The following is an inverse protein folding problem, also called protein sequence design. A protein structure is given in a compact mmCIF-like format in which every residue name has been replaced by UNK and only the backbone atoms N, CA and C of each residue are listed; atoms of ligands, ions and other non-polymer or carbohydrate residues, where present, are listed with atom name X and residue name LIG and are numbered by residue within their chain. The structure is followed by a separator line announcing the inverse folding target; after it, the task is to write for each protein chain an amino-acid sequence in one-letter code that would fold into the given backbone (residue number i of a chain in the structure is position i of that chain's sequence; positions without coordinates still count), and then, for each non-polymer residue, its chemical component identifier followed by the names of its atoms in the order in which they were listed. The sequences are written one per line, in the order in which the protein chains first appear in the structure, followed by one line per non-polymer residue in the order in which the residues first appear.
data_IF_995864989016
#
_entry.id   IF_995864989016
#
_cell.length_a   1.000
_cell.length_b   1.000
_cell.length_c   1.000
_cell.angle_alpha   90.00
_cell.angle_beta   90.00
_cell.angle_gamma   90.00
#
_symmetry.space_group_name_H-M   'P 1'
#
loop_
_entity.id
_entity.type
_entity.pdbx_description
1 polymer ?
#
# COMPACT_ATOMS: atom_id res chain seq x y z
N UNK A 1 0.75 -53.03 -13.11
CA UNK A 1 0.15 -51.31 -12.72
C UNK A 1 -0.54 -50.72 -14.21
N UNK A 2 -1.68 -50.90 -14.08
CA UNK A 2 -2.76 -50.18 -14.97
C UNK A 2 -2.39 -48.91 -14.87
N UNK A 3 -2.21 -48.40 -16.58
CA UNK A 3 -1.88 -46.81 -16.65
C UNK A 3 -3.57 -46.56 -17.32
N UNK A 4 -4.45 -45.85 -16.54
CA UNK A 4 -5.74 -45.44 -17.65
C UNK A 4 -5.52 -43.98 -17.91
N UNK A 5 -5.41 -43.73 -18.99
CA UNK A 5 -5.72 -42.45 -20.28
C UNK A 5 -6.81 -42.34 -20.10
N UNK A 6 -7.45 -40.73 -20.00
CA UNK A 6 -8.96 -40.60 -20.86
C UNK A 6 -8.80 -39.06 -21.08
N UNK A 7 -8.42 -38.82 -22.73
CA UNK A 7 -8.29 -37.70 -22.68
C UNK A 7 -9.96 -37.60 -23.10
N UNK A 8 -10.41 -36.29 -23.56
CA UNK A 8 -11.70 -35.64 -24.15
C UNK A 8 -12.25 -34.18 -23.16
N UNK A 9 -12.27 -33.27 -23.75
CA UNK A 9 -12.19 -32.74 -25.00
C UNK A 9 -12.22 -31.10 -25.01
N UNK A 10 -11.81 -30.58 -25.89
CA UNK A 10 -11.92 -29.18 -26.60
C UNK A 10 -13.08 -28.37 -26.24
N UNK A 11 -13.62 -27.14 -25.90
CA UNK A 11 -14.64 -26.14 -26.50
C UNK A 11 -13.95 -24.80 -26.18
N UNK A 12 -13.59 -24.20 -26.85
CA UNK A 12 -13.34 -22.77 -26.84
C UNK A 12 -14.73 -21.63 -27.52
N UNK A 13 -15.39 -20.85 -26.48
CA UNK A 13 -15.81 -19.61 -27.13
C UNK A 13 -15.88 -18.65 -26.31
N UNK A 14 -14.71 -17.86 -27.36
CA UNK A 14 -14.32 -16.28 -27.28
C UNK A 14 -15.62 -15.69 -27.73
N UNK A 15 -16.25 -14.95 -27.31
CA UNK A 15 -16.59 -13.59 -27.55
C UNK A 15 -18.14 -13.03 -27.00
N UNK A 16 -17.44 -11.66 -26.65
CA UNK A 16 -17.98 -10.58 -26.73
C UNK A 16 -17.89 -9.39 -26.06
N UNK A 17 -17.51 -8.18 -26.22
CA UNK A 17 -17.72 -6.54 -25.55
C UNK A 17 -16.60 -7.03 -24.90
N UNK A 18 -15.70 -5.72 -24.14
CA UNK A 18 -16.00 -4.41 -24.87
C UNK A 18 -14.94 -3.68 -25.16
N UNK A 19 -14.08 -2.63 -25.92
CA UNK A 19 -13.59 -1.89 -25.91
C UNK A 19 -13.36 -0.59 -25.23
N UNK A 20 -13.00 -1.08 -24.13
CA UNK A 20 -12.49 0.20 -23.16
C UNK A 20 -11.37 -0.23 -22.07
N UNK A 21 -10.90 -0.70 -21.63
CA UNK A 21 -9.93 -1.28 -20.93
C UNK A 21 -8.22 -1.27 -21.14
N UNK A 22 -8.22 -0.30 -22.22
CA UNK A 22 -6.60 -0.02 -21.81
C UNK A 22 -6.28 1.28 -21.56
N UNK A 23 -7.02 2.11 -20.42
CA UNK A 23 -6.78 2.81 -20.05
C UNK A 23 -6.12 3.07 -18.36
N UNK A 24 -6.63 1.89 -17.92
CA UNK A 24 -5.85 1.63 -16.53
C UNK A 24 -4.68 1.13 -16.65
N UNK A 25 -3.99 0.68 -17.81
CA UNK A 25 -2.93 -0.27 -17.48
C UNK A 25 -1.69 0.89 -17.38
N UNK A 26 -1.45 2.44 -17.06
CA UNK A 26 -0.39 3.18 -17.16
C UNK A 26 0.16 3.52 -16.07
N UNK A 27 -0.98 2.88 -14.82
CA UNK A 27 -0.06 3.11 -13.83
C UNK A 27 1.11 1.81 -13.42
N UNK A 28 2.26 2.30 -13.60
CA UNK A 28 3.53 0.92 -13.51
C UNK A 28 3.69 0.45 -12.59
N UNK A 29 3.02 -0.01 -12.13
CA UNK A 29 3.49 -0.67 -10.23
C UNK A 29 2.77 -1.93 -10.59
N UNK A 30 3.23 -2.90 -11.09
CA UNK A 30 3.11 -4.32 -11.14
C UNK A 30 2.34 -4.85 -10.01
N UNK A 31 1.11 -5.19 -9.81
CA UNK A 31 0.46 -5.52 -7.66
C UNK A 31 1.39 -6.57 -7.81
N UNK A 32 2.39 -6.20 -6.04
CA UNK A 32 3.19 -7.60 -5.56
C UNK A 32 1.66 -8.16 -5.68
N UNK A 33 2.54 -9.82 -5.52
CA UNK A 33 1.55 -11.36 -5.59
C UNK A 33 1.05 -11.70 -4.47
N UNK A 34 0.44 -10.49 -3.60
CA UNK A 34 0.06 -10.95 -1.90
C UNK A 34 -1.45 -11.35 -2.26
N UNK A 35 -2.02 -11.60 -3.00
CA UNK A 35 -3.70 -11.04 -3.47
C UNK A 35 -3.99 -12.51 -2.73
N UNK A 36 -3.62 -13.63 -2.65
CA UNK A 36 -3.45 -15.21 -2.10
C UNK A 36 -3.90 -15.54 -1.06
N UNK A 37 -4.89 -15.86 -0.50
CA UNK A 37 -5.48 -16.46 0.49
C UNK A 37 -4.48 -17.14 1.67
N UNK A 38 -4.03 -17.72 1.43
CA UNK A 38 -2.64 -18.40 1.49
C UNK A 38 -1.50 -17.89 2.11
N UNK A 39 -1.43 -16.66 1.59
CA UNK A 39 -0.20 -15.90 2.41
C UNK A 39 -0.08 -15.39 3.72
N UNK A 40 1.00 -15.04 3.96
CA UNK A 40 1.19 -14.65 5.69
C UNK A 40 -0.09 -13.36 6.03
N UNK A 41 -0.45 -13.51 6.85
CA UNK A 41 -1.42 -11.97 7.31
C UNK A 41 -0.86 -10.85 7.24
N UNK A 42 0.41 -9.93 7.11
CA UNK A 42 1.19 -9.10 7.32
C UNK A 42 2.60 -9.30 6.26
N UNK A 43 3.03 -8.52 5.85
CA UNK A 43 4.40 -8.77 5.19
C UNK A 43 5.48 -8.42 6.10
N UNK A 44 6.34 -9.12 6.36
CA UNK A 44 7.92 -9.30 6.99
C UNK A 44 8.32 -7.78 6.46
N UNK A 45 9.11 -7.04 7.38
CA UNK A 45 9.60 -6.19 7.49
C UNK A 45 10.77 -6.29 7.92
N UNK A 46 12.00 -5.38 7.75
CA UNK A 46 13.26 -5.74 8.06
C UNK A 46 13.06 -4.90 9.95
N UNK A 47 13.66 -5.31 11.33
CA UNK A 47 13.58 -4.98 11.99
C UNK A 47 14.39 -3.71 12.37
N UNK A 48 14.08 -2.26 12.87
CA UNK A 48 15.02 -1.68 13.73
C UNK A 48 16.10 -2.27 14.53
N UNK A 49 17.33 -1.19 14.24
CA UNK A 49 18.73 -1.38 15.75
C UNK A 49 18.07 -1.43 16.71
N UNK A 50 18.74 -2.33 17.57
CA UNK A 50 18.13 -2.41 19.21
C UNK A 50 17.82 -0.91 19.95
N UNK A 51 17.93 -0.36 19.56
CA UNK A 51 18.12 1.10 20.24
C UNK A 51 17.24 2.10 19.10
N UNK A 52 16.62 1.62 18.04
CA UNK A 52 15.92 2.68 16.95
C UNK A 52 14.83 2.73 17.33
N UNK A 53 14.06 3.79 17.37
CA UNK A 53 12.68 4.12 16.94
C UNK A 53 12.00 4.19 15.81
N UNK A 54 10.95 3.56 15.47
CA UNK A 54 10.41 3.78 14.30
C UNK A 54 9.54 5.34 14.13
N UNK A 55 10.38 5.98 13.63
CA UNK A 55 10.10 7.46 12.98
C UNK A 55 8.79 7.59 12.41
N UNK A 56 7.19 8.34 13.38
CA UNK A 56 6.04 8.01 13.16
C UNK A 56 6.18 8.91 11.91
N UNK A 57 7.23 10.25 11.93
CA UNK A 57 6.48 11.42 10.94
C UNK A 57 7.22 10.91 9.96
N UNK A 58 7.81 9.46 10.04
CA UNK A 58 9.02 9.34 8.29
C UNK A 58 8.54 9.31 6.72
N UNK A 59 6.88 9.18 7.59
CA UNK A 59 5.98 8.96 6.34
C UNK A 59 5.51 10.78 5.83
N UNK A 60 4.96 11.33 6.74
CA UNK A 60 4.44 12.75 6.76
C UNK A 60 5.63 13.49 6.04
N UNK A 61 6.69 13.58 6.79
CA UNK A 61 7.89 14.36 6.03
C UNK A 61 8.23 13.97 4.42
N UNK A 62 7.71 13.17 4.08
CA UNK A 62 8.33 12.43 2.60
C UNK A 62 7.05 13.19 1.74
N UNK A 63 6.09 14.12 2.38
CA UNK A 63 5.30 15.03 1.47
C UNK A 63 5.31 16.45 1.82
N UNK A 64 5.88 16.20 2.83
CA UNK A 64 5.44 17.74 3.61
C UNK A 64 7.08 18.77 3.00
N UNK A 65 6.92 20.03 3.34
CA UNK A 65 8.05 20.51 2.60
C UNK A 65 9.27 20.64 3.87
N UNK A 66 8.56 20.81 5.42
CA UNK A 66 10.04 20.61 6.17
C UNK A 66 9.15 19.96 7.45
N UNK A 67 9.67 19.49 8.52
CA UNK A 67 9.57 18.48 9.44
C UNK A 67 8.68 18.82 10.62
N UNK A 68 8.66 20.61 10.26
CA UNK A 68 7.30 21.25 11.36
C UNK A 68 6.41 20.96 10.57
N UNK A 69 6.35 21.35 9.09
CA UNK A 69 4.79 20.72 8.60
C UNK A 69 4.00 19.45 8.50
N UNK A 70 5.02 18.46 8.50
CA UNK A 70 5.14 17.39 8.96
C UNK A 70 4.07 16.91 10.66
N UNK A 71 4.50 18.02 11.27
CA UNK A 71 4.04 18.42 13.00
C UNK A 71 2.61 18.50 12.60
N UNK A 72 3.11 19.89 12.36
CA UNK A 72 1.41 20.75 12.27
C UNK A 72 0.38 19.56 11.45
N UNK A 73 0.19 18.94 10.62
CA UNK A 73 0.00 18.61 9.71
C UNK A 73 -0.52 17.11 10.81
N UNK A 74 0.19 16.58 11.35
CA UNK A 74 0.33 15.76 12.48
C UNK A 74 -0.89 15.79 13.28
N UNK A 75 -0.44 17.22 14.45
CA UNK A 75 -1.10 17.84 15.28
C UNK A 75 -2.50 18.20 14.85
N UNK A 76 -3.22 18.83 13.87
CA UNK A 76 -4.49 19.12 13.31
C UNK A 76 -4.81 18.12 12.79
N UNK A 77 -4.54 16.69 12.73
CA UNK A 77 -5.64 15.65 12.21
C UNK A 77 -6.22 15.16 13.65
N UNK A 78 -5.58 15.39 14.83
CA UNK A 78 -5.32 14.54 15.82
C UNK A 78 -6.05 15.29 16.82
N UNK A 79 -6.19 16.63 16.62
CA UNK A 79 -6.84 17.84 17.55
C UNK A 79 -8.23 18.32 17.39
N UNK A 80 -8.71 17.76 16.27
CA UNK A 80 -10.12 17.80 15.94
C UNK A 80 -11.36 16.63 16.87
N UNK A 81 -12.04 17.64 18.17
CA UNK A 81 -12.75 18.66 17.62
C UNK A 81 -12.16 19.96 18.84
N UNK A 82 -11.33 20.20 19.44
CA UNK A 82 -11.24 21.31 20.21
C UNK A 82 -9.89 22.50 19.70
N UNK A 83 -10.60 23.58 19.24
CA UNK A 83 -10.28 24.15 18.36
C UNK A 83 -8.80 25.05 18.75
N UNK A 84 -8.38 24.77 19.33
CA UNK A 84 -6.69 25.85 19.59
C UNK A 84 -6.14 25.54 18.23
N UNK A 85 -5.43 26.36 17.64
CA UNK A 85 -4.50 26.22 16.57
C UNK A 85 -3.41 25.84 17.20
N UNK A 86 -3.23 24.52 16.16
CA UNK A 86 -1.63 23.45 16.95
C UNK A 86 -0.37 24.66 16.16
N UNK A 87 0.87 24.32 17.48
CA UNK A 87 1.61 25.45 17.77
C UNK A 87 2.86 24.55 17.26
N UNK A 88 3.83 24.60 16.32
CA UNK A 88 5.21 24.01 16.83
C UNK A 88 5.83 25.02 17.15
N UNK A 89 6.85 24.19 17.83
CA UNK A 89 7.93 25.83 17.95
C UNK A 89 9.38 25.33 17.42
N UNK A 90 9.97 25.97 17.13
CA UNK A 90 11.16 26.60 16.49
C UNK A 90 12.40 26.72 17.41
N UNK A 91 12.91 25.13 18.03
CA UNK A 91 14.30 25.13 19.22
C UNK A 91 15.11 24.96 18.10
N UNK A 92 15.84 26.47 17.82
CA UNK A 92 16.85 26.68 17.06
C UNK A 92 18.07 26.38 17.92
#
# INVERSE_FOLDING_TARGET
MGIFKNDKAKAVARSAGSSGAAADSAVEGRPHGDQGSDGPHSRPITPLGENEKHDQLAEKEKNAEDRQEALLDEGLEESFPSSDPVSVKRIT
#
